data_IF_866454857601
#
_entry.id   IF_866454857601
#
_cell.length_a   1.000
_cell.length_b   1.000
_cell.length_c   1.000
_cell.angle_alpha   90.00
_cell.angle_beta   90.00
_cell.angle_gamma   90.00
#
_symmetry.space_group_name_H-M   'P 1'
#
loop_
_entity.id
_entity.type
_entity.pdbx_description
1 polymer ?
#
# COMPACT_ATOMS: atom_id res chain seq x y z
N UNK A 1 -23.60 2.41 18.97
CA UNK A 1 -23.50 1.26 17.90
C UNK A 1 -22.58 1.24 16.83
N UNK A 2 -22.57 2.59 16.21
CA UNK A 2 -21.61 1.70 14.66
C UNK A 2 -19.90 1.60 15.28
N UNK A 3 -19.61 2.14 16.17
CA UNK A 3 -18.13 1.85 16.61
C UNK A 3 -18.22 0.07 17.32
N UNK A 4 -19.30 -0.20 17.65
CA UNK A 4 -19.17 -1.83 18.70
C UNK A 4 -19.22 -2.94 17.22
N UNK A 5 -20.01 -3.01 16.12
CA UNK A 5 -19.74 -3.70 14.74
C UNK A 5 -18.41 -4.01 14.42
N UNK A 6 -17.37 -2.63 14.11
CA UNK A 6 -16.12 -2.89 13.68
C UNK A 6 -15.69 -3.74 14.65
N UNK A 7 -15.22 -2.86 15.85
CA UNK A 7 -14.70 -4.10 17.11
C UNK A 7 -14.55 -5.10 17.45
N UNK A 8 -16.08 -5.12 17.45
CA UNK A 8 -16.44 -7.00 17.07
C UNK A 8 -16.02 -7.47 16.24
N UNK A 9 -16.28 -7.23 14.56
CA UNK A 9 -15.95 -7.84 13.88
C UNK A 9 -14.12 -8.25 13.71
N UNK A 10 -13.31 -6.84 14.24
CA UNK A 10 -12.04 -7.18 14.15
C UNK A 10 -11.84 -8.19 15.52
N UNK A 11 -12.31 -8.47 16.38
CA UNK A 11 -11.99 -9.47 17.86
C UNK A 11 -12.22 -10.51 17.03
N UNK A 12 -13.30 -10.74 16.31
CA UNK A 12 -13.78 -12.29 16.19
C UNK A 12 -12.54 -12.84 15.22
N UNK A 13 -12.44 -11.81 13.95
CA UNK A 13 -11.31 -12.51 12.84
C UNK A 13 -10.06 -12.89 13.15
N UNK A 14 -9.86 -11.84 14.21
CA UNK A 14 -8.15 -11.82 15.03
C UNK A 14 -8.06 -12.99 15.86
N UNK A 15 -9.32 -13.69 16.67
CA UNK A 15 -9.50 -15.02 17.15
C UNK A 15 -9.32 -16.07 16.44
N UNK A 16 -10.02 -15.91 14.81
CA UNK A 16 -10.20 -16.59 13.61
C UNK A 16 -8.81 -16.87 13.60
N UNK A 17 -8.14 -15.83 12.57
CA UNK A 17 -7.09 -15.92 12.41
C UNK A 17 -5.78 -16.37 13.13
N UNK A 18 -5.88 -16.32 14.38
CA UNK A 18 -4.51 -16.60 15.53
C UNK A 18 -5.03 -18.33 15.58
N UNK A 19 -6.15 -18.88 15.15
CA UNK A 19 -6.75 -20.54 14.98
C UNK A 19 -6.32 -21.04 13.87
N UNK A 20 -5.68 -20.14 12.50
CA UNK A 20 -5.14 -20.97 11.37
C UNK A 20 -4.05 -21.52 11.47
N UNK A 21 -4.03 -23.28 11.58
CA UNK A 21 -2.37 -24.12 11.22
C UNK A 21 -1.59 -23.63 10.23
N UNK A 22 -1.10 -22.13 9.58
CA UNK A 22 -0.36 -21.39 8.85
C UNK A 22 0.53 -22.55 8.76
N UNK A 23 0.85 -23.39 9.46
CA UNK A 23 2.49 -24.01 9.26
C UNK A 23 1.95 -25.03 8.15
N UNK A 24 0.78 -25.94 8.65
CA UNK A 24 0.13 -26.98 7.70
C UNK A 24 -0.73 -26.76 6.30
N UNK A 25 -0.81 -25.28 6.40
CA UNK A 25 -1.61 -24.98 5.27
C UNK A 25 -0.80 -25.01 3.80
N UNK A 26 -1.18 -25.53 2.78
CA UNK A 26 -0.56 -24.94 1.86
C UNK A 26 -0.76 -23.85 0.81
N UNK A 27 -0.12 -23.25 1.30
CA UNK A 27 0.24 -21.88 0.79
C UNK A 27 2.19 -22.12 1.25
N UNK A 28 2.68 -20.84 -0.10
CA UNK A 28 3.98 -20.43 -0.46
C UNK A 28 4.36 -20.37 1.30
N UNK A 29 6.26 -20.85 1.02
CA UNK A 29 6.88 -20.94 2.25
C UNK A 29 7.23 -19.16 2.50
N UNK A 30 7.21 -18.26 1.53
CA UNK A 30 6.78 -16.63 1.30
C UNK A 30 5.84 -16.27 2.39
N UNK A 31 4.41 -16.59 1.68
CA UNK A 31 3.89 -16.22 2.32
C UNK A 31 3.76 -16.75 3.98
N UNK A 32 3.47 -18.09 4.53
CA UNK A 32 3.94 -18.60 5.68
C UNK A 32 4.94 -17.78 6.37
N UNK A 33 5.65 -16.99 6.04
CA UNK A 33 7.23 -16.17 6.74
C UNK A 33 6.14 -14.83 7.03
N UNK A 34 5.81 -14.15 5.98
CA UNK A 34 4.62 -13.28 6.00
C UNK A 34 4.15 -13.24 6.74
N UNK A 35 2.75 -13.98 6.79
CA UNK A 35 2.25 -14.04 7.86
C UNK A 35 2.28 -14.20 9.37
N UNK A 36 3.53 -15.10 9.44
CA UNK A 36 3.82 -15.24 10.60
C UNK A 36 4.44 -13.82 11.58
N UNK A 37 5.14 -12.90 10.64
CA UNK A 37 5.70 -11.37 10.91
C UNK A 37 4.11 -10.38 11.50
N UNK A 38 2.87 -11.01 10.98
CA UNK A 38 1.93 -10.05 10.91
C UNK A 38 0.99 -10.95 12.19
N UNK A 39 1.14 -12.04 12.40
CA UNK A 39 0.10 -12.69 13.42
C UNK A 39 -0.06 -12.17 14.88
N UNK A 40 1.50 -11.96 15.73
CA UNK A 40 1.55 -11.41 16.62
C UNK A 40 0.84 -9.58 17.01
N UNK A 41 0.42 -9.20 15.93
CA UNK A 41 -0.28 -7.57 15.71
C UNK A 41 -1.12 -7.61 14.77
N UNK A 42 -1.67 -9.22 14.83
CA UNK A 42 -2.62 -9.41 13.92
C UNK A 42 -4.18 -7.85 13.98
N UNK A 43 -4.26 -8.05 15.27
CA UNK A 43 -5.44 -7.05 15.92
C UNK A 43 -5.40 -5.64 15.65
N UNK A 44 -4.04 -5.03 15.51
CA UNK A 44 -3.54 -3.87 15.08
C UNK A 44 -3.81 -3.72 13.87
N UNK A 45 -3.23 -5.12 13.07
CA UNK A 45 -3.48 -4.58 11.36
C UNK A 45 -5.49 -4.31 11.06
N UNK A 46 -5.53 -5.34 11.62
CA UNK A 46 -6.97 -4.87 11.25
C UNK A 46 -7.65 -4.30 11.83
N UNK A 47 -7.31 -3.23 12.93
CA UNK A 47 -7.84 -2.09 13.20
C UNK A 47 -7.83 -1.26 12.65
N UNK A 48 -6.54 -1.22 11.80
CA UNK A 48 -6.07 -0.32 10.54
C UNK A 48 -7.00 -0.39 9.41
N UNK A 49 -7.50 -1.57 9.17
CA UNK A 49 -8.06 -1.93 7.63
C UNK A 49 -9.82 -1.97 7.99
N UNK A 50 -10.29 -1.81 9.60
CA UNK A 50 -11.04 -1.31 10.20
C UNK A 50 -11.41 0.04 9.95
N UNK A 51 -10.46 0.95 10.62
CA UNK A 51 -10.44 2.52 9.82
C UNK A 51 -10.56 3.08 8.30
N UNK A 52 -9.78 2.10 7.92
CA UNK A 52 -10.23 2.33 6.30
C UNK A 52 -11.92 2.26 5.40
N UNK A 53 -12.30 0.76 6.05
CA UNK A 53 -13.74 0.75 5.44
C UNK A 53 -14.46 1.08 5.98
N UNK A 54 -14.84 1.54 7.40
CA UNK A 54 -15.08 2.88 8.17
C UNK A 54 -15.21 4.10 7.33
N UNK A 55 -13.95 4.64 6.83
CA UNK A 55 -14.05 5.66 6.17
C UNK A 55 -14.75 5.79 4.43
N UNK A 56 -14.36 4.83 4.44
CA UNK A 56 -14.63 4.50 2.66
C UNK A 56 -15.95 4.09 2.57
N UNK A 57 -16.72 3.33 3.36
CA UNK A 57 -18.43 3.00 3.73
C UNK A 57 -18.79 4.34 3.86
N UNK A 58 -18.63 5.33 4.76
CA UNK A 58 -18.72 6.21 5.12
C UNK A 58 -19.27 7.60 3.95
N UNK A 59 -17.93 7.68 3.19
CA UNK A 59 -17.56 8.47 2.18
C UNK A 59 -18.32 7.89 0.66
N UNK A 60 -18.55 6.66 0.76
CA UNK A 60 -19.73 6.38 -0.44
C UNK A 60 -20.91 6.64 -0.51
N UNK A 61 -21.63 6.61 0.59
CA UNK A 61 -23.04 7.14 1.07
C UNK A 61 -23.82 5.88 1.07
N UNK A 62 -23.30 4.45 0.42
CA UNK A 62 -23.86 3.30 0.17
C UNK A 62 -24.32 2.63 1.49
N UNK A 63 -25.36 1.66 1.97
CA UNK A 63 -24.85 0.61 3.12
C UNK A 63 -23.72 -0.52 2.65
N UNK A 64 -23.32 -0.98 3.50
CA UNK A 64 -22.10 -2.05 3.24
C UNK A 64 -22.51 -3.10 2.17
N UNK A 65 -23.75 -3.27 2.07
CA UNK A 65 -24.27 -5.09 1.21
C UNK A 65 -24.36 -4.26 0.01
N UNK A 66 -24.51 -3.31 -0.37
CA UNK A 66 -24.47 -2.58 -1.87
C UNK A 66 -23.62 -1.86 -2.27
N UNK A 67 -22.30 -2.03 -1.50
CA UNK A 67 -20.65 -2.13 -1.71
C UNK A 67 -20.36 -3.07 -2.60
N UNK A 68 -19.71 -2.92 -4.28
CA UNK A 68 -18.56 -3.26 -4.20
C UNK A 68 -16.98 -2.48 -3.91
N UNK A 69 -16.43 -3.58 -3.23
CA UNK A 69 -15.15 -3.20 -2.85
C UNK A 69 -14.05 -3.72 -3.45
N UNK A 70 -12.93 -2.88 -3.64
CA UNK A 70 -11.39 -3.65 -4.10
C UNK A 70 -10.36 -3.76 -3.17
N UNK A 71 -10.36 -4.98 -2.73
CA UNK A 71 -8.87 -5.18 -1.94
C UNK A 71 -7.77 -5.27 -2.90
N UNK A 72 -7.02 -4.01 -3.26
CA UNK A 72 -5.97 -3.97 -4.21
C UNK A 72 -4.27 -4.70 -3.39
N UNK A 73 -3.87 -5.26 -3.82
CA UNK A 73 -2.33 -5.53 -3.17
C UNK A 73 -3.27 -6.43 -1.72
N UNK A 74 -4.01 -7.25 -1.86
CA UNK A 74 -4.51 -7.79 -0.69
C UNK A 74 -3.18 -8.95 0.01
N UNK A 75 -2.68 -9.01 -0.75
CA UNK A 75 -1.42 -10.35 0.09
C UNK A 75 -2.24 -11.38 0.92
N UNK A 76 -2.41 -11.34 2.41
CA UNK A 76 -3.22 -12.31 2.61
C UNK A 76 -4.25 -12.54 3.04
N UNK A 77 -5.20 -11.57 2.07
CA UNK A 77 -6.38 -11.56 1.92
C UNK A 77 -6.96 -10.81 3.75
N UNK A 78 -6.31 -10.31 4.37
CA UNK A 78 -6.96 -10.30 5.80
C UNK A 78 -8.19 -9.05 5.60
N UNK A 79 -7.87 -7.98 4.95
CA UNK A 79 -8.68 -6.69 4.35
C UNK A 79 -10.10 -7.47 4.03
N UNK A 80 -10.39 -8.38 2.76
CA UNK A 80 -11.00 -8.74 2.54
C UNK A 80 -11.97 -10.07 3.22
N UNK A 81 -11.10 -10.42 4.27
CA UNK A 81 -11.80 -10.74 5.06
C UNK A 81 -12.67 -10.00 5.89
N UNK A 82 -11.97 -9.35 6.82
CA UNK A 82 -12.64 -8.03 7.52
C UNK A 82 -13.54 -7.52 6.56
N UNK A 83 -13.87 -7.23 5.77
CA UNK A 83 -14.38 -6.55 4.68
C UNK A 83 -16.14 -7.59 4.74
N UNK A 84 -15.90 -8.74 4.40
CA UNK A 84 -16.72 -9.86 4.24
C UNK A 84 -17.37 -9.84 5.81
N UNK A 85 -17.03 -9.66 6.78
CA UNK A 85 -17.59 -10.10 8.26
C UNK A 85 -18.69 -8.63 8.88
N UNK A 86 -18.07 -7.49 8.27
CA UNK A 86 -18.88 -6.23 8.36
C UNK A 86 -19.97 -6.35 7.43
N UNK A 87 -19.91 -6.86 6.60
CA UNK A 87 -21.21 -6.89 5.58
C UNK A 87 -21.28 -6.76 4.54
N UNK A 88 -19.41 -6.50 3.93
CA UNK A 88 -19.62 -5.76 2.30
C UNK A 88 -20.23 -6.91 1.20
N UNK A 89 -20.97 -5.99 0.54
CA UNK A 89 -22.19 -7.04 -0.84
C UNK A 89 -21.02 -7.99 -1.38
N UNK A 90 -20.34 -7.39 -2.09
CA UNK A 90 -19.50 -7.93 -2.92
C UNK A 90 -17.60 -7.22 -2.67
N UNK A 91 -16.78 -8.17 -2.48
CA UNK A 91 -15.52 -7.74 -2.18
C UNK A 91 -14.46 -8.60 -3.60
N UNK A 92 -13.73 -8.12 -4.32
CA UNK A 92 -12.82 -8.08 -5.59
C UNK A 92 -11.40 -8.02 -4.80
N UNK A 93 -10.59 -9.30 -4.35
CA UNK A 93 -9.40 -9.72 -4.40
C UNK A 93 -8.74 -9.14 -5.84
N UNK A 94 -7.26 -8.29 -5.75
CA UNK A 94 -6.53 -8.04 -6.18
C UNK A 94 -5.05 -7.95 -5.87
N UNK A 95 -4.10 -9.03 -6.59
CA UNK A 95 -3.09 -8.85 -6.37
C UNK A 95 -2.06 -9.15 -7.33
N UNK A 96 -0.49 -8.97 -7.52
CA UNK A 96 0.29 -9.33 -8.95
C UNK A 96 1.06 -10.49 -8.73
N UNK A 97 1.08 -10.63 -7.03
CA UNK A 97 1.81 -12.23 -7.03
C UNK A 97 1.21 -13.37 -7.05
N UNK A 98 1.12 -14.51 -7.65
CA UNK A 98 0.13 -15.51 -7.81
C UNK A 98 0.17 -16.12 -6.65
N UNK A 99 1.38 -16.15 -5.67
CA UNK A 99 1.72 -16.95 -4.28
C UNK A 99 0.88 -16.39 -3.41
N UNK A 100 0.37 -14.67 -3.02
CA UNK A 100 -0.61 -14.10 -2.53
C UNK A 100 -1.92 -14.62 -2.84
N UNK A 101 -2.38 -14.75 -4.53
CA UNK A 101 -3.41 -14.79 -4.81
C UNK A 101 -3.99 -16.49 -4.28
N UNK A 102 -3.12 -17.26 -4.22
CA UNK A 102 -3.42 -18.35 -3.74
C UNK A 102 -3.20 -18.73 -2.28
N UNK A 103 -2.39 -18.40 -1.65
CA UNK A 103 -2.64 -18.35 -0.10
C UNK A 103 -4.01 -17.31 -0.07
N UNK A 104 -4.30 -16.21 -0.32
CA UNK A 104 -5.75 -15.67 0.35
C UNK A 104 -6.87 -16.43 0.26
N UNK A 105 -7.02 -17.08 -1.36
CA UNK A 105 -7.88 -17.73 -1.77
C UNK A 105 -7.96 -19.15 -0.45
N UNK A 106 -6.45 -19.84 -0.30
CA UNK A 106 -6.66 -21.22 1.02
C UNK A 106 -7.28 -20.34 2.10
N UNK A 107 -6.59 -19.48 2.49
CA UNK A 107 -7.43 -19.04 4.15
C UNK A 107 -9.01 -18.67 3.65
N UNK A 108 -9.35 -18.49 2.71
CA UNK A 108 -11.10 -18.35 2.28
C UNK A 108 -11.44 -19.64 2.23
N UNK A 109 -10.68 -20.62 1.76
CA UNK A 109 -11.19 -21.94 2.11
C UNK A 109 -11.22 -22.70 3.69
N UNK A 110 -10.09 -22.19 4.22
CA UNK A 110 -10.01 -22.77 5.60
C UNK A 110 -11.36 -22.44 6.58
N UNK A 111 -11.39 -20.91 6.18
CA UNK A 111 -12.10 -19.81 7.40
C UNK A 111 -13.42 -19.55 6.90
N UNK A 112 -13.61 -20.37 5.57
CA UNK A 112 -15.00 -19.96 5.14
C UNK A 112 -15.29 -18.29 4.57
N UNK A 113 -14.47 -17.50 4.50
CA UNK A 113 -14.72 -16.22 4.99
C UNK A 113 -13.52 -15.58 4.09
N UNK A 114 -13.62 -14.52 3.27
CA UNK A 114 -12.68 -13.97 2.01
C UNK A 114 -13.65 -13.41 0.81
N UNK A 115 -12.67 -12.68 -0.03
CA UNK A 115 -13.02 -12.42 -1.55
C UNK A 115 -14.08 -13.22 -2.10
N UNK A 116 -15.04 -12.19 -2.55
CA UNK A 116 -16.43 -12.73 -3.62
C UNK A 116 -14.99 -13.45 -4.78
N UNK A 117 -13.99 -12.90 -5.27
CA UNK A 117 -13.36 -12.71 -6.96
C UNK A 117 -11.87 -12.81 -6.10
N UNK A 118 -11.26 -13.30 -6.68
CA UNK A 118 -9.93 -12.99 -6.76
C UNK A 118 -8.63 -12.97 -7.91
N UNK A 119 -9.12 -11.46 -8.51
CA UNK A 119 -7.87 -11.52 -9.69
C UNK A 119 -6.22 -11.95 -9.41
N UNK A 120 -5.75 -12.60 -10.27
CA UNK A 120 -4.37 -12.26 -10.27
C UNK A 120 -3.94 -10.99 -11.54
N UNK A 121 -3.31 -10.20 -11.38
CA UNK A 121 -3.02 -9.17 -12.11
C UNK A 121 -2.59 -7.40 -11.61
N UNK A 122 -2.74 -6.73 -11.85
CA UNK A 122 -2.29 -5.37 -12.22
C UNK A 122 -3.76 -4.82 -12.24
N UNK A 123 -4.11 -3.40 -12.66
CA UNK A 123 -4.88 -2.55 -12.65
C UNK A 123 -5.74 -2.78 -14.11
N UNK A 124 -4.67 -3.34 -15.18
CA UNK A 124 -5.54 -3.97 -16.47
C UNK A 124 -6.45 -5.03 -16.19
N UNK A 125 -5.43 -6.04 -15.66
CA UNK A 125 -6.52 -6.85 -15.25
C UNK A 125 -7.98 -6.72 -14.61
N UNK A 126 -7.75 -5.92 -13.82
CA UNK A 126 -8.61 -5.84 -13.21
C UNK A 126 -10.23 -4.89 -13.98
N UNK A 127 -9.21 -4.20 -14.89
CA UNK A 127 -10.02 -2.79 -15.80
C UNK A 127 -10.85 -3.70 -16.84
N UNK A 128 -9.91 -4.95 -17.36
CA UNK A 128 -10.45 -5.92 -18.59
C UNK A 128 -12.01 -6.82 -18.07
N UNK A 129 -11.47 -6.84 -16.47
CA UNK A 129 -12.13 -7.95 -15.71
C UNK A 129 -13.52 -6.90 -15.39
N UNK A 130 -13.46 -5.48 -15.39
CA UNK A 130 -14.76 -4.90 -15.19
C UNK A 130 -15.56 -4.45 -16.24
N UNK A 131 -14.40 -4.22 -17.43
CA UNK A 131 -15.76 -4.15 -18.26
C UNK A 131 -16.25 -5.10 -19.12
N UNK A 132 -15.33 -6.52 -19.16
CA UNK A 132 -16.26 -7.63 -19.15
C UNK A 132 -17.53 -7.95 -18.61
N UNK A 133 -17.76 -7.49 -17.02
CA UNK A 133 -18.48 -7.99 -16.45
C UNK A 133 -19.96 -6.81 -16.16
N UNK A 134 -19.26 -5.49 -16.61
CA UNK A 134 -19.99 -3.95 -16.22
C UNK A 134 -19.94 -3.86 -14.93
N UNK A 135 -19.07 -4.48 -14.38
CA UNK A 135 -18.79 -4.39 -13.06
C UNK A 135 -18.45 -2.52 -12.86
N UNK A 136 -19.20 -2.10 -11.73
CA UNK A 136 -18.45 -0.98 -11.24
C UNK A 136 -17.91 -0.12 -9.83
N UNK A 137 -16.83 -1.04 -9.42
CA UNK A 137 -16.65 -0.79 -7.89
C UNK A 137 -16.90 0.52 -7.31
N UNK A 138 -17.11 0.38 -6.25
CA UNK A 138 -17.45 1.58 -5.17
C UNK A 138 -16.40 2.04 -4.14
N UNK A 139 -15.29 1.26 -4.05
CA UNK A 139 -14.35 1.27 -2.87
C UNK A 139 -13.01 0.82 -3.30
N UNK A 140 -12.06 1.23 -3.20
CA UNK A 140 -10.66 0.78 -3.02
C UNK A 140 -10.21 0.82 -2.05
N UNK A 141 -9.69 -0.21 -1.26
CA UNK A 141 -8.76 0.02 0.01
C UNK A 141 -7.52 -0.92 -0.64
N UNK A 142 -5.90 0.08 -0.65
CA UNK A 142 -4.95 -1.24 -0.70
C UNK A 142 -3.74 -0.35 0.58
N UNK A 143 -3.27 -1.40 1.02
CA UNK A 143 -2.61 -0.83 2.62
C UNK A 143 -0.64 -1.82 2.02
N UNK A 144 -0.01 -0.70 2.05
CA UNK A 144 1.51 -1.03 1.98
C UNK A 144 2.10 -1.63 0.70
N UNK A 145 0.95 -0.45 -0.02
CA UNK A 145 1.25 -0.27 -1.81
C UNK A 145 2.15 0.25 -2.33
N UNK A 146 1.00 1.63 -2.44
CA UNK A 146 1.34 3.13 -2.77
C UNK A 146 2.53 3.26 -3.37
N UNK A 147 3.29 2.94 -2.15
CA UNK A 147 4.68 3.75 -2.24
C UNK A 147 5.82 2.13 -3.12
N UNK A 148 5.02 1.43 -3.36
CA UNK A 148 6.10 0.47 -4.02
C UNK A 148 5.91 0.33 -5.46
N UNK A 149 4.61 0.81 -6.31
CA UNK A 149 4.05 1.63 -7.33
C UNK A 149 5.18 2.18 -8.11
N UNK A 150 5.41 1.65 -9.39
CA UNK A 150 6.44 2.27 -9.98
C UNK A 150 6.09 3.83 -10.46
N UNK A 151 4.74 3.30 -11.51
CA UNK A 151 4.17 4.85 -12.06
C UNK A 151 2.83 4.68 -11.38
N UNK A 152 3.03 6.08 -10.77
CA UNK A 152 1.89 5.97 -9.70
C UNK A 152 0.70 6.76 -10.77
N UNK A 153 1.10 7.86 -11.30
CA UNK A 153 0.01 8.49 -12.82
C UNK A 153 -0.74 7.05 -13.48
N UNK A 154 0.43 6.54 -13.91
CA UNK A 154 -0.48 5.74 -14.77
C UNK A 154 -1.53 4.64 -14.18
N UNK A 155 -1.23 4.28 -12.73
CA UNK A 155 -1.76 3.61 -11.84
C UNK A 155 -3.09 4.23 -11.47
N UNK A 156 -3.36 5.52 -11.09
CA UNK A 156 -4.50 6.12 -10.54
C UNK A 156 -5.30 6.69 -12.41
N UNK A 157 -5.06 6.34 -13.36
CA UNK A 157 -5.61 6.39 -14.44
C UNK A 157 -6.38 5.50 -14.98
N UNK A 158 -5.52 4.22 -14.55
CA UNK A 158 -6.19 2.82 -14.48
C UNK A 158 -7.45 2.50 -13.65
N UNK A 159 -7.05 2.88 -12.36
CA UNK A 159 -8.35 2.63 -11.41
C UNK A 159 -9.54 3.17 -11.81
N UNK A 160 -9.01 4.96 -12.29
CA UNK A 160 -10.51 6.01 -12.32
C UNK A 160 -11.29 5.95 -13.80
N UNK A 161 -10.10 4.62 -14.50
CA UNK A 161 -11.21 4.63 -16.14
C UNK A 161 -12.45 4.05 -15.72
N UNK A 162 -11.80 2.77 -14.58
CA UNK A 162 -13.00 1.64 -14.03
C UNK A 162 -14.16 1.90 -13.52
N UNK A 163 -14.22 3.78 -13.09
CA UNK A 163 -15.38 4.20 -12.24
C UNK A 163 -14.96 5.22 -12.14
N UNK A 164 -15.33 6.72 -12.47
CA UNK A 164 -14.72 8.22 -12.45
C UNK A 164 -15.18 8.64 -10.69
N UNK A 165 -15.89 7.76 -10.23
CA UNK A 165 -16.88 7.81 -8.83
C UNK A 165 -16.14 7.06 -7.99
N UNK A 166 -14.71 6.36 -8.17
CA UNK A 166 -13.93 5.52 -7.41
C UNK A 166 -13.83 5.97 -5.93
N UNK A 167 -13.77 5.48 -4.74
CA UNK A 167 -13.45 6.34 -3.58
C UNK A 167 -12.16 5.27 -3.12
N UNK A 168 -11.24 6.07 -3.15
CA UNK A 168 -9.75 5.30 -2.87
C UNK A 168 -8.75 5.93 -1.47
N UNK A 169 -8.69 4.00 -0.72
CA UNK A 169 -7.78 4.69 0.58
C UNK A 169 -6.87 3.69 0.38
N UNK A 170 -5.26 4.61 0.90
CA UNK A 170 -4.58 4.02 0.82
C UNK A 170 -3.84 4.15 2.21
N UNK A 171 -3.22 3.25 2.78
CA UNK A 171 -2.22 3.46 4.03
C UNK A 171 -0.79 2.92 3.39
N UNK A 172 0.02 3.87 3.89
CA UNK A 172 1.13 3.78 3.95
C UNK A 172 1.96 4.20 5.04
N UNK A 173 3.40 3.26 5.19
CA UNK A 173 4.02 3.37 6.28
C UNK A 173 5.37 4.80 5.37
N UNK A 174 5.40 4.93 4.47
CA UNK A 174 6.80 5.77 4.07
C UNK A 174 5.96 7.44 4.01
N UNK A 175 5.36 7.87 5.06
CA UNK A 175 5.52 9.04 5.48
C UNK A 175 6.48 9.90 4.90
N UNK A 176 6.24 11.42 4.55
CA UNK A 176 7.26 12.41 4.32
C UNK A 176 7.26 13.40 5.31
N UNK A 177 6.50 13.10 6.98
CA UNK A 177 5.84 13.49 7.72
C UNK A 177 6.92 13.43 8.88
N UNK A 178 6.77 12.50 9.39
CA UNK A 178 7.28 11.77 10.48
C UNK A 178 9.02 11.59 10.35
N UNK A 179 10.26 12.39 10.60
CA UNK A 179 11.21 12.17 10.66
C UNK A 179 11.95 10.75 11.17
N UNK A 180 11.52 10.44 12.31
CA UNK A 180 12.04 9.22 12.73
C UNK A 180 12.10 7.85 11.14
N UNK A 181 10.44 8.28 10.64
CA UNK A 181 10.20 7.01 10.29
C UNK A 181 11.23 7.52 8.78
N UNK A 182 10.99 8.43 8.01
CA UNK A 182 11.59 8.99 7.18
C UNK A 182 13.53 8.77 7.10
N UNK A 183 13.78 8.73 8.53
CA UNK A 183 15.53 8.44 8.54
C UNK A 183 15.73 6.38 8.63
N UNK A 184 14.67 5.62 9.23
CA UNK A 184 14.19 4.44 8.84
C UNK A 184 14.62 4.00 7.23
N UNK A 185 13.51 4.23 6.75
CA UNK A 185 13.70 4.17 5.35
C UNK A 185 14.74 4.77 4.71
N UNK A 186 15.04 5.65 4.62
CA UNK A 186 16.36 6.20 3.94
C UNK A 186 17.34 4.80 4.19
N UNK A 187 17.66 4.33 5.00
CA UNK A 187 18.23 3.56 5.62
C UNK A 187 18.11 2.10 4.96
N UNK A 188 17.05 1.71 4.61
CA UNK A 188 16.78 0.45 3.68
C UNK A 188 16.93 1.22 2.37
N UNK A 189 16.66 2.17 2.01
CA UNK A 189 17.50 2.64 0.41
C UNK A 189 18.38 2.22 -0.11
N UNK A 190 18.77 2.76 0.87
CA UNK A 190 20.43 3.15 1.20
C UNK A 190 21.25 1.78 1.26
N UNK A 191 20.78 0.96 2.37
CA UNK A 191 21.10 -0.77 2.04
C UNK A 191 20.84 -1.33 0.96
N UNK A 192 19.72 -1.06 -0.08
CA UNK A 192 19.72 -1.79 -1.44
C UNK A 192 20.50 -0.99 -2.31
N UNK A 193 20.57 0.22 -1.90
CA UNK A 193 21.38 0.55 -3.53
C UNK A 193 23.12 0.51 -3.57
N UNK A 194 23.48 0.26 -1.98
CA UNK A 194 24.88 0.22 -1.66
C UNK A 194 25.36 -1.20 -1.45
N UNK A 195 24.42 -2.64 -1.44
CA UNK A 195 24.54 -3.73 -1.11
C UNK A 195 24.72 -4.03 0.05
N UNK A 196 24.22 -3.88 1.38
CA UNK A 196 24.05 -4.54 2.36
C UNK A 196 23.12 -5.12 2.95
N UNK A 197 21.82 -4.50 1.72
CA UNK A 197 20.50 -5.37 1.71
C UNK A 197 20.90 -6.48 0.83
N UNK A 198 20.97 -6.09 -0.16
CA UNK A 198 20.96 -7.07 -0.93
C UNK A 198 21.60 -7.40 -2.61
N UNK A 199 22.74 -8.11 -3.01
CA UNK A 199 23.56 -8.15 -3.94
C UNK A 199 22.95 -9.49 -5.03
N UNK A 200 23.19 -8.86 -6.65
CA UNK A 200 23.77 -7.15 -6.82
C UNK A 200 23.04 -6.41 -6.38
N UNK A 201 23.64 -5.49 -5.86
CA UNK A 201 22.63 -3.92 -5.19
C UNK A 201 21.77 -3.07 -6.55
N UNK A 202 21.51 -2.57 -6.35
CA UNK A 202 20.33 -2.03 -7.61
C UNK A 202 21.09 -0.59 -8.21
N UNK A 203 22.69 0.03 -7.64
CA UNK A 203 23.56 0.86 -8.32
C UNK A 203 24.43 -0.43 -9.51
N UNK A 204 24.30 -2.07 -8.80
CA UNK A 204 25.70 -2.28 -9.65
C UNK A 204 24.34 -3.44 -11.39
N UNK A 205 23.49 -3.54 -10.64
CA UNK A 205 22.19 -3.66 -11.70
C UNK A 205 22.33 -2.84 -13.32
N UNK A 206 22.04 -1.88 -12.28
CA UNK A 206 22.33 -0.59 -13.47
C UNK A 206 23.45 0.09 -14.15
N UNK A 207 24.41 -0.38 -13.78
CA UNK A 207 25.68 -0.35 -14.51
C UNK A 207 25.83 -0.88 -15.21
N UNK A 208 25.57 -2.64 -14.83
CA UNK A 208 25.96 -3.95 -15.56
C UNK A 208 25.20 -3.81 -16.63
N UNK A 209 24.02 -3.61 -16.44
CA UNK A 209 23.08 -3.21 -17.57
C UNK A 209 23.33 -1.96 -18.71
N UNK A 210 23.60 -1.12 -18.39
CA UNK A 210 23.93 0.29 -19.39
C UNK A 210 24.78 -0.60 -19.98
N UNK A 211 26.35 -0.75 -19.09
CA UNK A 211 27.52 -1.29 -19.35
C UNK A 211 26.91 -2.53 -21.09
N UNK A 212 26.40 -3.06 -20.93
CA UNK A 212 25.85 -4.37 -21.77
C UNK A 212 24.96 -3.56 -22.74
N UNK A 213 23.95 -2.89 -22.66
CA UNK A 213 22.92 -2.02 -23.62
C UNK A 213 24.26 -1.07 -24.43
N UNK A 214 24.72 -0.06 -23.99
CA UNK A 214 25.47 1.13 -24.52
C UNK A 214 27.07 0.99 -24.57
N UNK A 215 27.37 -0.33 -25.18
CA UNK A 215 29.07 -0.56 -25.22
C UNK A 215 30.38 0.26 -25.31
N UNK A 216 29.33 1.45 -25.88
CA UNK A 216 30.48 3.03 -26.73
C UNK A 216 31.02 3.79 -25.25
N UNK A 217 30.00 3.74 -24.14
CA UNK A 217 30.47 4.04 -23.02
C UNK A 217 31.54 4.01 -22.25
N UNK A 218 32.44 5.53 -21.71
CA UNK A 218 33.28 4.74 -21.22
C UNK A 218 32.95 4.57 -19.93
N UNK A 219 33.89 4.20 -18.74
CA UNK A 219 33.99 3.69 -17.40
C UNK A 219 33.27 5.12 -16.51
N UNK A 220 33.33 6.45 -16.71
CA UNK A 220 33.14 6.97 -16.54
C UNK A 220 31.81 7.65 -16.86
N UNK A 221 31.23 7.81 -17.68
CA UNK A 221 29.90 7.87 -18.49
C UNK A 221 29.06 6.91 -17.82
N UNK A 222 29.93 5.57 -17.78
CA UNK A 222 28.82 4.24 -16.89
C UNK A 222 28.13 4.67 -15.59
N UNK A 223 29.41 5.20 -14.87
CA UNK A 223 29.41 5.33 -13.37
C UNK A 223 28.15 6.77 -13.24
N UNK A 224 28.58 7.60 -14.59
CA UNK A 224 27.20 8.71 -14.23
C UNK A 224 26.14 8.38 -14.35
N UNK A 225 25.90 7.72 -15.57
CA UNK A 225 24.59 7.28 -16.27
C UNK A 225 23.80 5.85 -14.95
N UNK A 226 24.64 5.30 -14.16
CA UNK A 226 24.27 4.16 -13.30
C UNK A 226 23.32 5.56 -11.84
N UNK A 227 24.49 6.19 -11.70
CA UNK A 227 24.14 7.47 -10.85
C UNK A 227 22.79 8.01 -10.92
N UNK A 228 23.02 8.97 -11.96
CA UNK A 228 21.57 9.73 -12.41
C UNK A 228 19.90 9.04 -12.92
N UNK A 229 20.32 7.67 -13.16
CA UNK A 229 19.29 7.08 -13.16
C UNK A 229 18.74 5.99 -11.92
N UNK A 230 19.41 6.57 -10.97
CA UNK A 230 18.57 5.72 -9.90
C UNK A 230 17.35 6.26 -9.96
N UNK A 231 16.05 4.79 -9.23
CA UNK A 231 15.12 4.65 -9.13
C UNK A 231 14.35 4.15 -11.00
N UNK A 232 15.18 4.38 -11.42
CA UNK A 232 14.72 4.18 -12.61
C UNK A 232 14.56 2.72 -13.40
N UNK A 233 13.37 2.19 -14.07
CA UNK A 233 13.61 0.57 -14.85
C UNK A 233 14.61 0.68 -16.00
N UNK A 234 14.97 -0.72 -15.96
CA UNK A 234 15.83 -0.96 -17.55
C UNK A 234 15.44 -0.43 -18.36
N UNK A 235 14.30 -0.37 -19.02
CA UNK A 235 13.27 0.31 -20.27
C UNK A 235 13.59 1.87 -19.78
N UNK A 236 13.16 2.03 -18.53
CA UNK A 236 13.73 3.77 -18.61
C UNK A 236 14.75 4.45 -18.77
N UNK A 237 15.83 3.58 -18.18
CA UNK A 237 16.93 3.64 -18.68
C UNK A 237 17.60 3.63 -19.78
N UNK A 238 17.35 2.93 -20.55
CA UNK A 238 17.59 2.84 -22.17
C UNK A 238 16.58 4.07 -22.71
N UNK A 239 15.62 4.50 -22.83
CA UNK A 239 15.15 5.80 -23.15
C UNK A 239 15.54 6.64 -22.70
N UNK A 240 15.95 7.22 -21.55
CA UNK A 240 16.61 8.14 -21.22
C UNK A 240 18.22 8.50 -21.90
N UNK A 241 18.61 7.63 -22.03
CA UNK A 241 20.42 7.13 -22.82
C UNK A 241 20.33 7.61 -24.49
N UNK A 242 19.61 7.06 -24.58
CA UNK A 242 19.25 6.71 -26.08
C UNK A 242 18.44 8.44 -26.51
N UNK A 243 18.01 9.34 -25.50
CA UNK A 243 17.43 10.77 -25.99
C UNK A 243 18.62 11.61 -25.30
N UNK A 244 19.48 11.20 -24.79
CA UNK A 244 20.74 11.89 -24.21
C UNK A 244 20.25 12.96 -22.84
N UNK A 245 19.00 12.65 -22.03
CA UNK A 245 18.53 13.41 -21.38
C UNK A 245 18.80 12.76 -20.27
N UNK A 246 20.08 13.20 -19.43
CA UNK A 246 20.45 12.79 -17.88
C UNK A 246 19.48 13.45 -17.13
N UNK A 247 18.79 12.26 -16.31
CA UNK A 247 17.42 12.61 -15.40
C UNK A 247 18.19 13.12 -14.23
N UNK A 248 17.24 14.19 -13.11
CA UNK A 248 17.99 14.51 -12.47
C UNK A 248 16.63 13.45 -11.10
N UNK A 249 17.59 12.96 -10.21
CA UNK A 249 16.38 12.14 -9.38
C UNK A 249 15.43 13.37 -8.37
N UNK A 250 14.62 13.42 -7.88
CA UNK A 250 13.45 13.52 -7.35
C UNK A 250 13.78 13.95 -5.93
N UNK A 251 14.38 12.75 -5.74
CA UNK A 251 14.76 12.92 -3.77
C UNK A 251 15.95 11.64 -4.09
N UNK A 252 17.28 12.05 -3.85
CA UNK A 252 18.53 11.95 -3.50
C UNK A 252 18.40 9.85 -3.02
N UNK A 253 17.00 9.46 -1.84
CA UNK A 253 17.24 8.39 -1.50
C UNK A 253 16.41 7.66 -2.16
N UNK A 254 15.13 7.91 -2.66
CA UNK A 254 14.58 7.16 -3.12
C UNK A 254 15.29 6.09 -4.66
N UNK A 255 14.76 4.70 -4.32
CA UNK A 255 15.63 3.60 -5.49
C UNK A 255 14.21 2.50 -5.52
N UNK A 256 14.22 2.19 -6.49
CA UNK A 256 13.39 0.99 -7.10
C UNK A 256 14.64 -0.31 -7.72
N UNK A 257 14.09 -0.94 -7.61
CA UNK A 257 14.64 -2.99 -8.52
C UNK A 257 14.34 -2.25 -9.69
N UNK A 258 15.85 -1.87 -10.53
CA UNK A 258 15.60 -1.62 -12.10
C UNK A 258 14.62 -2.47 -12.75
N UNK A 259 14.79 -3.69 -12.58
CA UNK A 259 13.88 -5.14 -13.30
C UNK A 259 13.01 -5.07 -13.42
N UNK A 260 12.22 -4.51 -12.18
CA UNK A 260 10.31 -4.36 -12.44
C UNK A 260 10.18 -3.59 -11.67
N UNK A 261 10.85 -2.13 -11.55
CA UNK A 261 10.48 -0.97 -11.16
C UNK A 261 9.53 -0.84 -9.26
N UNK A 262 10.09 -1.80 -9.06
CA UNK A 262 8.92 -1.88 -7.27
C UNK A 262 10.22 -0.36 -6.52
N UNK A 263 9.36 -0.10 -6.17
CA UNK A 263 10.29 0.83 -5.18
C UNK A 263 10.45 0.15 -4.01
N UNK A 264 11.49 0.90 -3.43
CA UNK A 264 11.99 0.62 -2.20
C UNK A 264 11.44 1.56 -0.64
N UNK A 265 10.28 1.41 -0.84
CA UNK A 265 9.30 2.29 0.24
C UNK A 265 9.29 3.89 0.18
N UNK A 266 8.95 4.49 -1.10
CA UNK A 266 9.15 5.33 -2.06
C UNK A 266 8.73 6.76 -1.09
N UNK A 267 9.30 7.35 -0.50
CA UNK A 267 8.76 8.65 0.36
C UNK A 267 8.51 9.48 -0.99
N UNK A 268 7.15 10.10 -0.97
CA UNK A 268 6.53 10.74 -1.92
C UNK A 268 6.07 12.19 -1.06
N UNK A 269 5.82 13.62 -1.40
CA UNK A 269 5.28 14.21 -1.40
C UNK A 269 3.77 14.25 -1.62
N UNK A 270 3.15 14.54 -0.62
CA UNK A 270 1.33 14.37 -0.56
C UNK A 270 1.00 15.83 -1.68
N UNK A 271 1.74 16.48 -2.56
CA UNK A 271 1.47 17.56 -3.20
C UNK A 271 1.64 16.69 -4.74
N UNK A 272 2.35 15.63 -4.70
CA UNK A 272 2.63 14.87 -6.31
C UNK A 272 1.80 14.19 -5.98
N UNK A 273 0.84 13.18 -5.06
CA UNK A 273 -0.35 12.51 -5.36
C UNK A 273 -1.48 13.62 -5.81
N UNK A 274 -1.86 14.87 -5.62
CA UNK A 274 -2.65 15.78 -5.81
C UNK A 274 -2.37 16.16 -6.89
N UNK A 275 -1.09 16.56 -7.37
CA UNK A 275 -0.90 16.69 -8.66
C UNK A 275 -1.35 15.30 -10.16
N UNK A 276 -1.27 14.24 -9.65
CA UNK A 276 -1.28 12.89 -10.35
C UNK A 276 -3.49 12.40 -10.39
N UNK A 277 -3.47 13.54 -9.62
CA UNK A 277 -5.26 13.27 -9.28
C UNK A 277 -5.80 14.72 -9.77
N UNK A 278 -5.12 16.10 -9.77
CA UNK A 278 -6.23 16.78 -10.44
C UNK A 278 -6.64 17.06 -11.36
N UNK A 279 -6.33 16.11 -12.21
CA UNK A 279 -6.76 15.89 -14.25
C UNK A 279 -8.02 15.39 -13.60
N UNK A 280 -8.54 14.24 -12.61
CA UNK A 280 -9.48 13.77 -12.83
C UNK A 280 -10.53 13.81 -11.67
N UNK A 281 -10.44 15.67 -11.48
CA UNK A 281 -11.67 16.10 -10.36
C UNK A 281 -11.53 15.34 -8.96
N UNK A 282 -10.30 14.88 -8.33
CA UNK A 282 -10.13 14.18 -7.08
C UNK A 282 -9.39 15.18 -5.96
N UNK A 283 -9.92 15.13 -5.27
CA UNK A 283 -9.29 15.76 -3.41
C UNK A 283 -8.98 14.52 -2.79
N UNK A 284 -7.31 15.06 -2.32
CA UNK A 284 -6.53 14.47 -1.46
C UNK A 284 -6.56 14.36 -0.28
N UNK A 285 -7.11 13.43 0.58
CA UNK A 285 -7.15 14.14 2.10
C UNK A 285 -6.18 12.71 2.68
N UNK A 286 -5.48 13.62 3.86
CA UNK A 286 -4.62 12.86 4.24
C UNK A 286 -5.00 12.85 6.49
N UNK A 287 -4.99 11.71 6.64
CA UNK A 287 -5.39 11.58 7.78
C UNK A 287 -4.58 10.65 8.70
N UNK A 288 -4.19 11.01 9.96
CA UNK A 288 -2.96 10.47 10.69
C UNK A 288 -3.32 8.64 11.32
N UNK A 289 -2.26 8.15 10.83
CA UNK A 289 -2.02 6.55 11.66
C UNK A 289 -2.46 6.69 12.34
N UNK A 290 -1.90 5.88 13.74
CA UNK A 290 -1.55 5.05 15.18
C UNK A 290 -0.45 4.02 15.75
N UNK A 291 -0.28 4.32 16.72
CA UNK A 291 0.60 3.14 17.06
C UNK A 291 -0.28 2.12 17.62
N UNK A 292 0.43 0.69 17.29
CA UNK A 292 -0.18 -0.59 18.38
C UNK A 292 0.25 -0.16 19.86
N UNK A 293 -1.13 -0.34 20.57
CA UNK A 293 -1.02 -0.37 21.77
C UNK A 293 -1.15 -1.63 22.53
N UNK A 294 -1.62 -2.72 21.88
CA UNK A 294 -1.40 -4.26 22.15
C UNK A 294 -0.01 -4.66 22.12
N UNK A 295 0.60 -4.19 23.38
CA UNK A 295 2.00 -4.50 23.65
C UNK A 295 2.04 -5.17 24.57
N UNK A 296 3.03 -6.23 25.15
CA UNK A 296 3.49 -7.60 26.31
C UNK A 296 4.11 -6.13 27.39
N UNK A 297 4.85 -5.35 26.78
CA UNK A 297 5.14 -4.36 28.03
C UNK A 297 4.25 -3.08 28.25
N UNK A 298 4.41 -3.17 29.50
CA UNK A 298 3.89 -1.84 30.23
C UNK A 298 4.20 -0.71 29.39
N UNK A 299 5.89 -0.09 29.28
CA UNK A 299 6.27 0.97 29.32
C UNK A 299 5.84 0.92 27.78
N UNK A 300 6.27 0.17 26.59
CA UNK A 300 5.93 -0.22 25.77
C UNK A 300 4.42 0.03 25.26
N UNK A 301 3.69 0.13 26.38
CA UNK A 301 1.84 0.18 26.17
C UNK A 301 1.89 1.71 26.27
N UNK A 302 2.37 2.17 27.64
CA UNK A 302 2.62 3.25 27.54
C UNK A 302 2.88 4.77 27.26
N UNK A 303 4.23 4.47 26.54
CA UNK A 303 4.81 5.04 25.07
C UNK A 303 3.91 5.05 24.26
N UNK A 304 3.33 4.03 23.72
CA UNK A 304 2.31 3.80 22.87
C UNK A 304 1.08 4.71 22.67
N UNK A 305 0.62 4.65 24.10
CA UNK A 305 -0.67 5.46 24.38
C UNK A 305 -0.04 6.99 24.48
N UNK A 306 0.54 7.09 25.18
CA UNK A 306 1.49 8.97 24.73
C UNK A 306 0.99 9.41 23.68
N UNK A 307 1.95 8.51 22.57
CA UNK A 307 2.02 8.83 21.43
C UNK A 307 0.69 8.83 20.75
N UNK A 308 -0.08 8.37 20.55
CA UNK A 308 -1.63 8.07 20.32
C UNK A 308 -2.41 9.44 20.76
N UNK A 309 -2.62 9.80 21.87
CA UNK A 309 -2.76 10.83 22.76
C UNK A 309 -2.28 12.24 21.99
N UNK A 310 -0.36 12.17 21.95
CA UNK A 310 -0.40 12.92 21.05
C UNK A 310 -0.38 13.30 19.64
N UNK A 311 -0.79 12.34 18.94
CA UNK A 311 -0.96 12.12 17.42
C UNK A 311 -3.37 13.14 17.14
N UNK A 312 -3.54 12.71 18.05
CA UNK A 312 -5.18 13.07 18.27
C UNK A 312 -5.23 14.15 18.82
N UNK A 313 -4.25 15.10 19.30
CA UNK A 313 -4.84 16.33 20.55
C UNK A 313 -3.97 17.92 19.13
N UNK A 314 -3.14 17.52 18.83
CA UNK A 314 -2.32 18.26 18.17
C UNK A 314 -2.37 18.52 16.70
N UNK A 315 -3.89 18.59 15.91
CA UNK A 315 -4.35 18.86 15.03
C UNK A 315 -3.65 18.11 13.55
N UNK A 316 -2.86 19.49 12.67
CA UNK A 316 -1.97 18.87 11.47
C UNK A 316 -0.54 18.60 12.36
N UNK A 317 -0.06 18.92 13.47
CA UNK A 317 1.07 18.64 13.64
C UNK A 317 1.48 17.34 14.27
N UNK A 318 0.61 16.42 14.59
CA UNK A 318 0.51 15.24 14.70
C UNK A 318 0.83 14.29 13.71
N UNK A 319 0.83 14.89 12.42
CA UNK A 319 1.79 14.22 10.96
C UNK A 319 3.09 13.75 11.63
N UNK A 320 3.52 14.73 12.37
CA UNK A 320 4.70 14.57 12.90
C UNK A 320 5.37 13.07 13.52
N UNK A 321 4.10 12.71 14.54
CA UNK A 321 4.63 11.69 15.00
C UNK A 321 3.84 10.68 14.26
N UNK A 322 2.93 10.75 13.54
CA UNK A 322 2.18 9.14 13.25
C UNK A 322 3.52 8.36 12.23
N UNK A 323 2.76 7.03 12.87
CA UNK A 323 3.52 6.01 12.33
C UNK A 323 3.14 5.69 10.64
N UNK A 324 2.36 5.86 10.20
CA UNK A 324 1.84 5.74 8.98
C UNK A 324 0.58 6.98 8.99
N UNK A 325 0.29 7.04 7.21
CA UNK A 325 -0.85 7.90 6.92
C UNK A 325 -2.02 7.48 6.43
N UNK A 326 -2.80 7.59 6.19
CA UNK A 326 -4.16 7.43 5.41
C UNK A 326 -4.40 8.40 4.37
N UNK A 327 -4.01 7.82 2.97
CA UNK A 327 -4.45 8.81 1.41
C UNK A 327 -5.75 8.46 1.33
N UNK A 328 -6.57 9.08 1.37
CA UNK A 328 -8.12 8.92 0.85
C UNK A 328 -7.67 9.92 -0.52
N UNK A 329 -8.42 9.48 -1.44
CA UNK A 329 -8.56 10.14 -3.04
C UNK A 329 -10.06 9.77 -3.38
N UNK A 330 -11.28 11.18 -3.35
CA UNK A 330 -12.58 11.17 -3.56
C UNK A 330 -12.48 11.90 -4.45
N UNK A 331 -13.21 11.58 -5.18
CA UNK A 331 -13.77 12.48 -6.14
C UNK A 331 -14.54 14.03 -5.65
N UNK A 332 -14.25 14.78 -6.44
CA UNK A 332 -14.67 16.27 -6.28
C UNK A 332 -16.32 15.81 -6.14
N UNK A 333 -16.77 17.05 -4.96
CA UNK A 333 -18.16 16.92 -4.45
C UNK A 333 -18.94 15.64 -3.35
N UNK A 334 -17.87 14.59 -3.42
CA UNK A 334 -17.96 13.60 -2.36
C UNK A 334 -18.46 14.01 -0.90
N UNK A 335 -19.85 13.88 -0.58
CA UNK A 335 -20.13 14.78 0.95
C UNK A 335 -19.46 13.26 2.17
N UNK A 336 -17.46 13.77 2.12
CA UNK A 336 -17.20 13.29 3.01
C UNK A 336 -16.27 14.67 3.82
N UNK A 337 -16.62 14.95 4.96
CA UNK A 337 -15.73 15.38 5.70
C UNK A 337 -14.92 14.49 7.27
N UNK A 338 -13.30 14.59 6.83
CA UNK A 338 -12.58 13.73 7.64
C UNK A 338 -12.08 13.63 9.33
N UNK A 339 -13.20 13.42 9.57
CA UNK A 339 -13.04 13.16 11.03
C UNK A 339 -12.64 11.98 11.46
N UNK A 340 -11.37 11.63 12.09
CA UNK A 340 -10.84 10.38 12.53
C UNK A 340 -11.64 9.73 13.65
N UNK A 341 -12.67 8.65 13.36
CA UNK A 341 -13.49 8.48 14.34
C UNK A 341 -13.25 7.44 15.23
N UNK A 342 -11.85 7.05 15.53
CA UNK A 342 -11.18 6.02 16.34
C UNK A 342 -9.94 6.61 17.18
N UNK A 343 -10.31 7.69 17.68
CA UNK A 343 -8.47 8.63 18.00
C UNK A 343 -9.17 8.32 20.26
N UNK A 344 -10.08 6.94 20.36
CA UNK A 344 -10.57 7.20 21.71
C UNK A 344 -9.91 5.34 22.22
#
# INVERSE_FOLDING_TARGET
>A
MKNTIYHKAVQELTEKLQAVPYETLSISSYNKSYIKGMIPAIGYFLKIYATCLQQGIAGSGKSPRELTMIDFGGGSGFLSMLAKSIGIGHVIYVDLNPLSVQAAFRLKEYTGTGADLFLEGSTEQLADWCRDTQSKPDLLIATDLIEHVYDLKRFFAGLISINPALTMYFTTASTPYNPYVKRKLRKIMDSCETGSALSPNYFTKRYEYIRTQFPSLNEGELNEWAHCTRGLTFGDISNVIQSDLKPVPSDPWNTCDPENGNWTERILPIQKYRDYLKPYAYDVIVSKGFYNEQRDSLVKWAVCKCLNSLIGLTGKMGLLAAPFIIISCLPQGSSCKSDNPLST
#
